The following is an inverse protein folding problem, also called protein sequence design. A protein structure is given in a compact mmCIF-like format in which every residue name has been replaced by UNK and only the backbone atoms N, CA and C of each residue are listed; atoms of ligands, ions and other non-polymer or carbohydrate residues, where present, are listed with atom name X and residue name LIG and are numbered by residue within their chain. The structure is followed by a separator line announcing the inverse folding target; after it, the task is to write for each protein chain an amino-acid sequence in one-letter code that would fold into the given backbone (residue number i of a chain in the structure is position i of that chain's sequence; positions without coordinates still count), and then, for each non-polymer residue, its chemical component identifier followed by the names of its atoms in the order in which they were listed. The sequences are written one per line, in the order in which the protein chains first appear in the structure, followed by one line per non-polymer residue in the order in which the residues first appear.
data_IF_854460890406
#
_entry.id   IF_854460890406
#
_cell.length_a   1.000
_cell.length_b   1.000
_cell.length_c   1.000
_cell.angle_alpha   90.00
_cell.angle_beta   90.00
_cell.angle_gamma   90.00
#
_symmetry.space_group_name_H-M   'P 1'
#
loop_
_entity.id
_entity.type
_entity.pdbx_description
1 polymer ?
#
# COMPACT_ATOMS: atom_id res chain seq x y z
N UNK A 1 9.57 3.17 -7.51
CA UNK A 1 9.26 3.47 -6.39
C UNK A 1 7.54 3.95 -5.67
N UNK A 2 7.92 5.48 -6.16
CA UNK A 2 6.86 6.43 -6.18
C UNK A 2 5.87 5.99 -6.62
N UNK A 3 5.74 5.95 -7.43
CA UNK A 3 4.76 5.94 -8.61
C UNK A 3 3.62 4.08 -7.79
N UNK A 4 4.59 3.47 -7.50
CA UNK A 4 4.31 1.79 -6.93
C UNK A 4 3.40 2.12 -5.90
N UNK A 5 4.58 3.09 -4.68
CA UNK A 5 3.77 3.29 -3.48
C UNK A 5 2.21 3.99 -3.38
N UNK A 6 2.28 5.14 -4.07
CA UNK A 6 1.23 5.52 -4.83
C UNK A 6 -0.10 4.45 -5.47
N UNK A 7 0.17 3.85 -6.19
CA UNK A 7 -0.47 2.96 -6.39
C UNK A 7 -1.10 1.76 -5.19
N UNK A 8 -0.28 1.35 -4.49
CA UNK A 8 -0.25 0.92 -3.30
C UNK A 8 -1.28 1.37 -2.24
N UNK A 9 -1.12 2.46 -2.10
CA UNK A 9 -2.01 2.93 -0.96
C UNK A 9 -3.34 3.32 -1.44
N UNK A 10 -3.45 3.76 -2.53
CA UNK A 10 -5.01 4.18 -3.22
C UNK A 10 -5.95 2.78 -3.16
N UNK A 11 -4.91 1.69 -3.56
CA UNK A 11 -6.04 0.23 -3.90
C UNK A 11 -5.91 0.03 -2.45
N UNK A 12 -5.40 0.45 -1.34
CA UNK A 12 -5.47 -0.16 0.27
C UNK A 12 -7.07 0.60 0.92
N UNK A 13 -6.88 1.71 0.45
CA UNK A 13 -8.08 2.85 0.86
C UNK A 13 -9.50 2.20 0.38
N UNK A 14 -9.16 2.29 -0.96
CA UNK A 14 -10.46 1.59 -1.73
C UNK A 14 -10.79 0.39 -0.96
N UNK A 15 -10.29 -0.74 -0.90
CA UNK A 15 -10.51 -2.19 -0.07
C UNK A 15 -11.01 -1.52 1.03
N UNK A 16 -10.49 -1.15 2.03
CA UNK A 16 -11.01 -0.64 3.38
C UNK A 16 -12.09 0.18 3.26
N UNK A 17 -12.55 0.85 2.10
CA UNK A 17 -13.75 1.84 2.10
C UNK A 17 -14.88 1.04 1.58
N UNK A 18 -14.47 -0.08 0.82
CA UNK A 18 -15.12 -1.00 0.13
C UNK A 18 -15.70 -2.04 0.67
N UNK A 19 -15.10 -2.61 2.09
CA UNK A 19 -15.44 -3.92 3.12
C UNK A 19 -16.56 -2.72 3.82
N UNK A 20 -15.88 -1.51 4.22
CA UNK A 20 -17.11 -0.77 5.49
C UNK A 20 -18.42 -0.33 4.73
N UNK A 21 -18.26 -0.31 3.70
CA UNK A 21 -19.73 0.07 3.00
C UNK A 21 -20.56 -1.57 2.65
N UNK A 22 -19.77 -2.24 2.98
CA UNK A 22 -20.37 -3.64 2.59
C UNK A 22 -21.04 -4.38 1.51
N UNK A 23 -19.69 -4.23 0.41
CA UNK A 23 -19.40 -4.75 -0.98
C UNK A 23 -18.63 -5.45 -0.99
N UNK A 24 -18.89 -6.38 -2.03
CA UNK A 24 -18.33 -7.51 -2.37
C UNK A 24 -17.17 -7.57 -3.05
N UNK A 25 -16.01 -7.12 -2.22
CA UNK A 25 -14.68 -6.99 -2.46
C UNK A 25 -13.67 -7.91 -3.79
N UNK A 26 -14.67 -8.72 -3.85
CA UNK A 26 -13.91 -9.41 -5.01
C UNK A 26 -14.36 -8.95 -6.52
N UNK A 27 -15.79 -8.80 -6.27
CA UNK A 27 -16.51 -8.53 -7.66
C UNK A 27 -16.20 -6.51 -7.92
N UNK A 28 -15.93 -6.03 -6.75
CA UNK A 28 -15.49 -4.60 -6.98
C UNK A 28 -14.50 -4.23 -7.38
N UNK A 29 -13.72 -5.35 -7.35
CA UNK A 29 -11.64 -5.16 -7.56
C UNK A 29 -11.94 -5.83 -9.16
N UNK A 30 -12.66 -6.31 -9.42
CA UNK A 30 -12.52 -6.90 -11.01
C UNK A 30 -13.27 -5.62 -11.79
N UNK A 31 -14.25 -4.71 -11.57
CA UNK A 31 -14.43 -3.67 -12.03
C UNK A 31 -13.83 -2.63 -12.00
N UNK A 32 -12.81 -2.17 -11.18
CA UNK A 32 -12.01 -0.80 -10.99
C UNK A 32 -11.00 -1.76 -11.42
N UNK A 33 -10.29 -3.19 -11.93
CA UNK A 33 -9.00 -3.33 -12.32
C UNK A 33 -9.27 -3.07 -13.77
N UNK A 34 -10.64 -3.87 -14.90
CA UNK A 34 -11.29 -3.34 -15.82
C UNK A 34 -11.40 -2.26 -16.08
N UNK A 35 -11.33 -1.20 -15.58
CA UNK A 35 -11.31 0.69 -15.57
C UNK A 35 -10.05 1.20 -15.80
N UNK A 36 -10.06 2.37 -15.89
CA UNK A 36 -8.86 3.36 -15.63
C UNK A 36 -8.75 3.46 -14.46
N UNK A 37 -8.98 3.01 -13.46
CA UNK A 37 -8.11 2.66 -11.69
C UNK A 37 -7.38 1.64 -12.11
N UNK A 38 -7.13 0.46 -13.11
CA UNK A 38 -6.45 -0.72 -12.95
C UNK A 38 -4.97 -0.41 -13.09
N UNK A 39 -4.67 -1.39 -12.41
CA UNK A 39 -2.66 -1.54 -12.52
C UNK A 39 -2.46 -2.76 -12.36
N UNK A 40 -1.37 -2.63 -12.61
CA UNK A 40 -0.69 -4.10 -12.52
C UNK A 40 -0.36 -4.71 -10.81
N UNK A 41 0.04 -3.64 -10.57
CA UNK A 41 -0.06 -3.94 -8.66
C UNK A 41 -1.39 -4.56 -8.23
N UNK A 42 -2.92 -4.38 -8.46
CA UNK A 42 -4.00 -4.34 -8.70
C UNK A 42 -4.34 -5.91 -8.69
N UNK A 43 -3.76 -5.82 -10.04
CA UNK A 43 -3.95 -7.42 -10.19
C UNK A 43 -2.76 -8.36 -10.05
N UNK A 44 -1.56 -8.11 -9.64
CA UNK A 44 -0.73 -9.29 -9.17
C UNK A 44 -0.92 -9.33 -7.72
N UNK A 45 -1.55 -8.47 -6.69
CA UNK A 45 -1.75 -8.50 -5.42
C UNK A 45 -2.67 -8.91 -4.96
N UNK A 46 -4.10 -9.28 -6.04
CA UNK A 46 -5.22 -9.72 -5.92
C UNK A 46 -5.54 -10.31 -4.53
N UNK A 47 -5.04 -11.49 -4.64
CA UNK A 47 -4.75 -12.66 -3.33
C UNK A 47 -4.79 -12.12 -2.34
N UNK A 48 -3.24 -11.42 -1.95
CA UNK A 48 -2.67 -10.84 -0.84
C UNK A 48 -3.78 -9.76 -0.22
N UNK A 49 -4.34 -8.90 -0.43
CA UNK A 49 -5.53 -8.03 -0.60
C UNK A 49 -7.39 -8.51 0.33
N UNK A 50 -7.28 -9.87 -0.62
CA UNK A 50 -8.72 -10.66 -0.58
C UNK A 50 -8.50 -11.39 0.32
N UNK A 51 -7.05 -12.38 0.84
CA UNK A 51 -6.87 -13.61 1.81
C UNK A 51 -6.39 -13.22 3.41
N UNK A 52 -5.84 -11.55 2.52
CA UNK A 52 -4.51 -10.94 3.92
C UNK A 52 -3.33 -11.72 4.00
N UNK A 53 -3.06 -12.69 2.91
CA UNK A 53 -1.87 -12.98 2.40
C UNK A 53 -0.68 -12.28 2.50
N UNK A 54 0.31 -11.99 3.49
CA UNK A 54 1.43 -10.76 3.80
C UNK A 54 2.74 -11.84 3.73
N UNK A 55 2.71 -13.40 3.13
CA UNK A 55 4.14 -13.71 3.08
C UNK A 55 4.52 -12.81 1.95
N UNK A 56 5.88 -12.79 2.23
CA UNK A 56 6.95 -11.42 1.72
C UNK A 56 7.39 -12.02 -0.08
N UNK A 57 6.55 -11.24 -0.62
CA UNK A 57 7.51 -11.40 -2.37
C UNK A 57 7.59 -10.27 -2.39
N UNK A 58 8.18 -8.69 -1.73
CA UNK A 58 8.50 -7.44 -1.40
C UNK A 58 8.45 -7.41 -0.07
N UNK A 59 9.32 -7.18 0.75
CA UNK A 59 9.34 -6.89 1.92
C UNK A 59 8.74 -5.52 2.08
N UNK A 60 8.55 -5.00 3.42
CA UNK A 60 7.96 -3.43 4.11
C UNK A 60 9.86 -2.91 4.23
N UNK A 61 10.73 -3.70 5.02
CA UNK A 61 11.94 -3.16 5.53
C UNK A 61 12.46 -2.41 4.00
N UNK A 62 12.44 -3.86 2.74
CA UNK A 62 12.77 -2.91 1.74
C UNK A 62 12.66 -2.01 0.51
N UNK A 63 11.27 -1.58 1.00
CA UNK A 63 10.20 -0.71 0.41
C UNK A 63 10.13 0.63 1.95
N UNK A 64 10.62 0.47 2.75
CA UNK A 64 11.41 1.46 3.28
C UNK A 64 12.72 1.66 3.22
N UNK A 65 13.42 1.11 2.72
CA UNK A 65 14.91 1.77 2.25
C UNK A 65 14.76 2.63 0.95
N UNK A 66 14.02 2.10 0.40
CA UNK A 66 13.50 2.32 -1.32
C UNK A 66 13.22 3.80 -1.20
N UNK A 67 11.83 4.52 -0.28
CA UNK A 67 11.11 5.32 -0.07
C UNK A 67 12.38 6.46 0.35
N UNK A 68 13.03 5.91 1.11
CA UNK A 68 14.29 6.65 1.74
C UNK A 68 15.25 7.13 1.20
N UNK A 69 15.53 6.25 0.13
CA UNK A 69 16.41 6.72 -1.08
C UNK A 69 15.78 7.76 -2.03
N UNK A 70 14.75 7.61 -2.33
CA UNK A 70 13.63 8.47 -3.33
C UNK A 70 13.50 9.76 -2.80
N UNK A 71 13.13 9.87 -1.19
CA UNK A 71 12.84 10.96 -0.63
C UNK A 71 14.45 11.70 -0.56
N UNK A 72 15.79 11.30 -0.44
CA UNK A 72 16.96 12.54 -0.38
C UNK A 72 17.05 12.32 -1.95
N UNK A 73 16.84 11.73 -2.90
CA UNK A 73 17.10 12.00 -4.06
C UNK A 73 16.38 13.07 -4.43
N UNK A 74 15.09 13.62 -3.99
CA UNK A 74 13.95 13.91 -4.18
C UNK A 74 14.50 15.63 -3.57
N UNK A 75 14.76 15.80 -2.30
CA UNK A 75 15.49 16.88 -1.49
C UNK A 75 16.94 17.22 -2.61
N UNK A 76 17.51 16.61 -2.98
CA UNK A 76 19.09 16.66 -3.29
C UNK A 76 18.30 17.67 -4.96
N UNK A 77 17.85 17.10 -5.41
CA UNK A 77 17.47 18.21 -6.52
C UNK A 77 16.16 18.81 -6.54
N UNK A 78 16.03 19.15 -5.11
CA UNK A 78 14.57 20.19 -4.80
C UNK A 78 13.15 19.37 -5.31
N UNK A 79 13.07 18.63 -6.09
CA UNK A 79 11.65 18.21 -6.19
C UNK A 79 10.56 17.43 -5.17
N UNK A 80 9.20 18.34 -4.83
CA UNK A 80 8.33 17.95 -4.12
C UNK A 80 7.50 16.46 -3.98
N UNK A 81 7.83 15.82 -2.85
CA UNK A 81 6.67 14.63 -2.93
C UNK A 81 6.14 13.73 -2.13
N UNK A 82 4.93 14.96 -2.20
CA UNK A 82 4.16 15.01 -0.75
C UNK A 82 3.11 13.88 -1.15
N UNK A 83 2.58 13.09 -1.86
CA UNK A 83 2.23 11.93 -1.31
C UNK A 83 3.02 11.07 -1.35
N UNK A 84 4.52 10.90 -2.06
CA UNK A 84 5.37 9.96 -1.28
C UNK A 84 5.92 10.24 -0.49
N UNK A 85 6.08 11.10 0.41
CA UNK A 85 6.36 11.63 2.02
C UNK A 85 5.17 10.90 2.57
N UNK A 86 4.06 11.32 2.53
CA UNK A 86 3.00 10.28 3.42
C UNK A 86 3.03 8.94 3.29
N UNK A 87 3.63 8.42 2.17
CA UNK A 87 3.68 6.79 2.12
C UNK A 87 4.56 6.56 2.67
N UNK A 88 5.56 6.93 2.58
CA UNK A 88 6.88 6.88 3.56
C UNK A 88 6.49 6.36 5.05
N UNK A 89 6.25 7.66 5.41
CA UNK A 89 5.68 7.57 6.54
C UNK A 89 4.75 6.45 7.50
N UNK A 90 3.75 6.41 6.39
CA UNK A 90 2.89 4.72 6.45
C UNK A 90 4.16 3.30 6.40
N UNK A 91 4.59 3.33 5.90
CA UNK A 91 5.73 2.55 5.91
C UNK A 91 6.49 2.37 6.74
N UNK A 92 7.31 3.57 7.39
CA UNK A 92 8.18 3.67 8.58
C UNK A 92 7.34 3.37 9.69
N UNK A 93 5.65 3.80 9.85
CA UNK A 93 4.97 3.51 10.83
C UNK A 93 4.67 1.85 10.75
N UNK A 94 4.78 1.36 9.93
CA UNK A 94 4.32 -0.58 9.73
C UNK A 94 5.59 -0.93 10.30
N UNK A 95 6.51 -0.70 9.79
CA UNK A 95 8.29 -1.04 10.12
C UNK A 95 8.21 -0.73 11.53
N UNK A 96 7.90 0.43 12.29
CA UNK A 96 8.17 0.23 13.68
C UNK A 96 6.88 -0.68 14.37
N UNK A 97 5.98 -1.07 13.58
CA UNK A 97 5.33 -1.69 14.42
C UNK A 97 5.21 -3.65 14.39
N UNK A 98 6.70 -4.01 13.55
CA UNK A 98 7.02 -4.91 13.76
C UNK A 98 6.56 -5.77 12.14
N UNK A 99 5.86 -5.13 11.47
CA UNK A 99 5.25 -5.45 9.68
C UNK A 99 6.46 -5.71 8.95
N UNK A 100 7.81 -5.25 9.34
CA UNK A 100 9.09 -4.71 8.67
C UNK A 100 9.48 -6.22 7.44
N UNK A 101 9.07 -7.38 8.14
CA UNK A 101 9.21 -8.52 7.34
C UNK A 101 7.79 -9.41 6.64
N UNK A 102 6.98 -8.56 6.44
CA UNK A 102 5.99 -8.77 5.82
C UNK A 102 6.19 -8.32 3.93
N UNK A 103 5.44 -8.72 3.81
CA UNK A 103 5.09 -8.35 2.06
C UNK A 103 4.65 -6.60 1.81
N UNK A 104 4.84 -5.88 0.98
CA UNK A 104 4.30 -4.56 1.02
C UNK A 104 3.09 -4.20 0.59
N UNK A 105 2.32 -5.49 0.66
CA UNK A 105 0.79 -5.62 0.74
C UNK A 105 0.12 -5.19 1.87
N UNK A 106 1.17 -5.67 3.15
CA UNK A 106 0.41 -5.82 4.14
C UNK A 106 0.37 -4.01 4.88
N UNK A 107 0.79 -2.84 3.72
CA UNK A 107 0.31 -1.52 4.18
C UNK A 107 -1.40 -1.37 4.60
N UNK A 108 -1.59 -2.46 3.67
CA UNK A 108 -3.58 -2.82 3.79
C UNK A 108 -3.47 -2.75 5.82
N UNK A 109 -2.83 -3.02 6.27
CA UNK A 109 -3.21 -3.25 7.93
C UNK A 109 -2.31 -1.64 8.32
N UNK A 110 -2.08 -0.85 8.04
CA UNK A 110 -1.56 0.78 8.60
C UNK A 110 -3.36 1.77 8.09
N UNK A 111 -3.71 1.37 7.08
CA UNK A 111 -4.86 1.57 7.05
C UNK A 111 -6.67 0.90 7.52
N UNK A 112 -6.28 0.02 8.14
CA UNK A 112 -7.45 -0.63 8.66
C UNK A 112 -7.17 0.14 10.32
N UNK A 113 -5.50 -0.10 10.31
CA UNK A 113 -5.61 0.16 11.81
C UNK A 113 -5.96 2.13 11.89
N UNK A 114 -5.64 2.71 10.90
CA UNK A 114 -6.23 3.88 11.14
C UNK A 114 -7.65 4.09 11.14
N UNK A 115 -8.24 2.66 10.63
CA UNK A 115 -9.66 2.47 10.12
C UNK A 115 -10.44 2.14 11.71
N UNK A 116 -9.67 2.21 12.86
CA UNK A 116 -10.23 1.08 13.87
C UNK A 116 -9.98 -0.20 14.45
N UNK A 117 -9.65 -0.72 13.21
CA UNK A 117 -9.43 -2.03 12.96
C UNK A 117 -8.07 -2.73 13.83
N UNK A 118 -8.21 -3.89 14.77
CA UNK A 118 -6.96 -4.41 15.69
C UNK A 118 -6.58 -5.48 14.86
N UNK A 119 -5.57 -5.05 13.59
CA UNK A 119 -5.14 -6.07 12.97
C UNK A 119 -3.43 -5.74 13.15
#
# INVERSE_FOLDING_TARGET
VVLLAGQHRRAREAVVFLEKSGVDLAAARDVLNGGLAGSTVLTRKKDNFLNRDFAPGFRIDLHHKDMGIVTDAARSVGAALPVGAVVAQLVASLRAQGDGGLDHSALLRSVERLSGAQV
#
